data_IF_007205181105
#
_entry.id   IF_007205181105
#
_cell.length_a   1.000
_cell.length_b   1.000
_cell.length_c   1.000
_cell.angle_alpha   90.00
_cell.angle_beta   90.00
_cell.angle_gamma   90.00
#
_symmetry.space_group_name_H-M   'P 1'
#
loop_
_entity.id
_entity.type
_entity.pdbx_description
1 polymer ?
#
# COMPACT_ATOMS: atom_id res chain seq x y z
N UNK A 1 -21.15 -18.27 4.53
CA UNK A 1 -21.49 -16.98 4.12
C UNK A 1 -21.93 -15.70 5.07
N UNK A 2 -21.20 -15.05 5.59
CA UNK A 2 -21.29 -14.02 6.61
C UNK A 2 -22.41 -12.83 5.80
N UNK A 3 -23.23 -12.61 7.11
CA UNK A 3 -24.30 -11.34 6.65
C UNK A 3 -23.62 -9.78 6.58
N UNK A 4 -24.05 -9.37 5.53
CA UNK A 4 -23.50 -7.71 5.43
C UNK A 4 -24.01 -7.28 6.57
N UNK A 5 -23.66 -6.30 7.38
CA UNK A 5 -24.03 -5.33 8.80
C UNK A 5 -22.80 -4.77 9.65
N UNK A 6 -23.13 -4.29 10.21
CA UNK A 6 -22.29 -3.86 10.87
C UNK A 6 -22.50 -4.07 12.41
N UNK A 7 -21.13 -4.72 13.02
CA UNK A 7 -21.04 -4.81 14.29
C UNK A 7 -19.86 -4.81 15.17
N UNK A 8 -19.81 -4.51 16.44
CA UNK A 8 -19.42 -3.99 17.69
C UNK A 8 -18.67 -5.21 18.18
N UNK A 9 -17.42 -5.06 18.08
CA UNK A 9 -16.50 -6.31 19.13
C UNK A 9 -15.93 -5.56 20.12
N UNK A 10 -16.68 -5.45 21.69
CA UNK A 10 -16.02 -4.62 23.10
C UNK A 10 -14.54 -4.85 22.96
N UNK A 11 -13.98 -3.78 23.54
CA UNK A 11 -12.88 -3.27 23.93
C UNK A 11 -12.00 -4.51 25.13
N UNK A 12 -12.54 -4.98 25.36
CA UNK A 12 -12.55 -6.04 26.79
C UNK A 12 -12.29 -7.28 25.90
N UNK A 13 -12.89 -7.57 24.90
CA UNK A 13 -13.01 -8.65 23.97
C UNK A 13 -11.43 -8.65 23.37
N UNK A 14 -10.78 -7.47 23.48
CA UNK A 14 -9.51 -7.97 22.28
C UNK A 14 -8.55 -8.52 22.81
N UNK A 15 -8.26 -9.53 22.48
CA UNK A 15 -6.21 -10.32 22.26
C UNK A 15 -5.78 -8.81 21.67
N UNK A 16 -4.31 -9.13 21.88
CA UNK A 16 -2.99 -8.28 21.44
C UNK A 16 -3.36 -8.33 19.75
N UNK A 17 -4.19 -9.24 19.38
CA UNK A 17 -4.55 -8.89 17.74
C UNK A 17 -5.62 -9.95 17.53
N UNK A 18 -6.03 -9.91 16.17
CA UNK A 18 -7.08 -10.67 15.07
C UNK A 18 -7.00 -10.91 13.99
N UNK A 19 -7.76 -11.68 13.39
CA UNK A 19 -7.58 -12.11 11.66
C UNK A 19 -8.30 -11.65 10.91
N UNK A 20 -8.12 -11.15 10.34
CA UNK A 20 -8.78 -10.66 9.26
C UNK A 20 -8.91 -12.17 8.06
N UNK A 21 -9.48 -12.98 7.77
CA UNK A 21 -9.56 -14.26 6.93
C UNK A 21 -10.84 -13.87 5.87
N UNK A 22 -10.07 -13.27 4.85
CA UNK A 22 -10.52 -13.81 3.60
C UNK A 22 -10.24 -14.94 2.60
N UNK A 23 -11.05 -14.71 1.57
CA UNK A 23 -10.57 -15.76 0.68
C UNK A 23 -8.95 -15.66 0.11
N UNK A 24 -9.24 -14.12 -0.64
CA UNK A 24 -7.87 -14.37 -1.21
C UNK A 24 -7.44 -13.15 -0.75
N UNK A 25 -7.27 -12.48 0.14
CA UNK A 25 -6.58 -11.54 1.51
C UNK A 25 -6.69 -12.52 2.75
N UNK A 26 -5.39 -12.40 3.40
CA UNK A 26 -5.52 -12.66 4.93
C UNK A 26 -5.12 -11.97 5.37
N UNK A 27 -4.85 -10.87 6.56
CA UNK A 27 -4.09 -10.36 7.64
C UNK A 27 -4.12 -10.34 8.92
N UNK A 28 -3.35 -10.22 9.95
CA UNK A 28 -3.38 -9.50 11.18
C UNK A 28 -3.59 -8.15 11.77
N UNK A 29 -4.55 -7.39 12.45
CA UNK A 29 -4.53 -6.32 12.97
C UNK A 29 -4.39 -7.00 14.63
N UNK A 30 -3.16 -5.82 14.52
CA UNK A 30 -2.65 -5.41 15.72
C UNK A 30 -3.41 -4.71 17.02
N UNK A 31 -4.18 -4.93 17.95
CA UNK A 31 -5.50 -4.47 18.58
C UNK A 31 -5.06 -3.04 18.86
N UNK A 32 -3.53 -2.88 19.89
CA UNK A 32 -3.30 -1.81 20.44
C UNK A 32 -3.24 -0.19 19.64
N UNK A 33 -2.60 -0.66 18.35
CA UNK A 33 -2.16 0.49 17.33
C UNK A 33 -2.70 0.65 15.96
N UNK A 34 -3.72 -0.84 15.71
CA UNK A 34 -4.25 -1.06 14.77
C UNK A 34 -3.61 -1.15 13.54
N UNK A 35 -2.42 -1.56 13.75
CA UNK A 35 -1.10 -2.19 12.71
C UNK A 35 -1.59 -3.29 11.94
N UNK A 36 -1.15 -3.53 10.66
CA UNK A 36 -1.43 -4.55 10.48
C UNK A 36 0.08 -5.68 9.90
N UNK A 37 0.13 -6.86 10.04
CA UNK A 37 0.72 -7.83 10.10
C UNK A 37 0.87 -9.00 9.16
N UNK A 38 1.43 -9.60 8.45
CA UNK A 38 1.57 -10.64 7.67
C UNK A 38 0.37 -10.80 6.15
N UNK A 39 0.43 -9.28 5.96
CA UNK A 39 -1.05 -9.18 5.02
C UNK A 39 -0.24 -10.31 3.82
N UNK A 40 -1.24 -10.40 3.38
CA UNK A 40 -1.07 -11.93 2.57
C UNK A 40 -2.23 -11.99 1.20
N UNK A 41 -1.48 -12.31 0.02
CA UNK A 41 -2.29 -12.92 -0.43
C UNK A 41 -2.38 -14.47 -0.90
N UNK A 42 -3.61 -15.18 -0.48
CA UNK A 42 -3.68 -16.50 -0.33
C UNK A 42 -3.11 -17.13 -1.15
N UNK A 43 -3.01 -16.87 -2.88
CA UNK A 43 -2.84 -17.78 -3.93
C UNK A 43 -3.89 -18.88 -4.40
N UNK A 44 -5.17 -18.90 -3.86
CA UNK A 44 -6.07 -19.06 -4.25
C UNK A 44 -6.88 -18.65 -5.45
N UNK A 45 -6.82 -20.31 -6.45
CA UNK A 45 -7.39 -20.19 -7.56
C UNK A 45 -8.28 -18.95 -8.08
N UNK A 46 -7.85 -17.35 -8.93
CA UNK A 46 -8.60 -16.78 -9.41
C UNK A 46 -7.87 -16.34 -10.87
N UNK A 47 -9.11 -15.92 -11.79
CA UNK A 47 -8.30 -15.05 -13.03
C UNK A 47 -7.57 -14.29 -13.07
N UNK A 48 -8.06 -13.54 -11.51
CA UNK A 48 -7.18 -12.32 -11.29
C UNK A 48 -6.02 -12.78 -10.18
N UNK A 49 -5.36 -13.46 -10.16
CA UNK A 49 -4.45 -13.48 -9.12
C UNK A 49 -3.01 -13.89 -9.72
N UNK A 50 -2.15 -12.66 -9.12
CA UNK A 50 -1.14 -12.71 -9.86
C UNK A 50 -0.04 -13.05 -9.37
N UNK A 51 0.07 -14.07 -8.09
CA UNK A 51 1.04 -14.92 -7.50
C UNK A 51 0.90 -15.93 -7.95
N UNK A 52 0.70 -16.94 -9.53
CA UNK A 52 0.82 -17.93 -9.45
C UNK A 52 0.36 -18.63 -8.95
N UNK A 53 -0.47 -18.63 -8.38
CA UNK A 53 -1.21 -19.86 -7.13
C UNK A 53 -0.18 -20.07 -5.68
N UNK A 54 0.76 -19.00 -5.62
CA UNK A 54 1.32 -18.67 -4.78
C UNK A 54 1.04 -18.14 -3.10
N UNK A 55 0.81 -18.98 -2.14
CA UNK A 55 0.84 -17.63 -0.79
C UNK A 55 2.01 -16.75 -0.82
N UNK A 56 1.56 -16.11 -1.10
CA UNK A 56 2.60 -14.51 -1.02
C UNK A 56 2.36 -13.31 0.26
N UNK A 57 2.55 -13.42 1.37
CA UNK A 57 3.44 -12.98 2.21
C UNK A 57 3.71 -11.20 1.67
N UNK A 58 2.70 -10.35 1.59
CA UNK A 58 3.13 -9.04 0.82
C UNK A 58 4.12 -7.93 1.71
N UNK A 59 3.55 -7.66 2.75
CA UNK A 59 3.80 -7.07 3.96
C UNK A 59 4.10 -8.24 5.11
N UNK A 60 5.30 -7.69 5.92
CA UNK A 60 5.45 -8.44 6.85
C UNK A 60 4.39 -7.38 8.18
N UNK A 61 4.93 -6.23 8.14
CA UNK A 61 4.15 -5.43 8.65
C UNK A 61 4.05 -4.29 8.00
N UNK A 62 2.75 -3.37 8.40
CA UNK A 62 2.59 -1.59 8.21
C UNK A 62 2.11 -1.35 9.88
N UNK A 63 3.06 -0.83 10.20
CA UNK A 63 2.93 0.13 11.57
C UNK A 63 2.68 1.81 11.81
N UNK A 64 1.75 2.14 12.16
CA UNK A 64 1.60 3.67 12.38
C UNK A 64 2.19 3.95 13.87
N UNK A 65 2.66 4.88 13.96
CA UNK A 65 3.32 5.48 14.90
C UNK A 65 2.76 6.62 15.46
N UNK A 66 1.90 6.19 17.13
CA UNK A 66 0.74 7.12 17.39
C UNK A 66 0.85 8.52 18.32
N UNK A 67 2.72 8.67 18.45
CA UNK A 67 3.54 9.09 19.43
C UNK A 67 2.49 9.87 20.91
N UNK A 68 2.58 8.54 21.03
CA UNK A 68 1.62 8.52 22.41
C UNK A 68 0.37 8.52 23.05
N UNK A 69 -0.42 8.58 21.57
CA UNK A 69 -1.95 8.63 21.66
C UNK A 69 -2.11 6.26 21.76
N UNK A 70 -3.04 6.44 22.25
CA UNK A 70 -3.81 5.15 22.44
C UNK A 70 -4.99 4.80 21.66
N UNK A 71 -5.22 3.99 21.53
CA UNK A 71 -7.05 3.42 21.34
C UNK A 71 -7.24 2.60 22.03
N UNK A 72 -8.59 3.28 22.72
CA UNK A 72 -9.23 2.68 23.66
C UNK A 72 -10.85 1.80 23.42
N UNK A 73 -11.61 2.43 22.08
CA UNK A 73 -12.68 2.20 22.20
C UNK A 73 -12.86 0.87 21.71
N UNK A 74 -14.24 0.49 21.65
CA UNK A 74 -14.39 -1.04 20.93
C UNK A 74 -14.26 -0.93 19.35
N UNK A 75 -13.86 -1.97 18.47
CA UNK A 75 -13.79 -1.58 17.10
C UNK A 75 -15.05 -1.91 16.48
N UNK A 76 -15.44 -1.22 15.98
CA UNK A 76 -16.45 -1.52 14.76
C UNK A 76 -16.29 -2.05 13.46
N UNK A 77 -16.84 -2.91 12.98
CA UNK A 77 -16.45 -3.94 12.00
C UNK A 77 -18.27 -3.87 11.20
N UNK A 78 -17.96 -3.14 9.56
CA UNK A 78 -18.73 -2.55 8.90
C UNK A 78 -18.51 -3.72 7.83
N UNK A 79 -18.89 -4.30 7.33
CA UNK A 79 -18.84 -5.47 6.05
C UNK A 79 -20.12 -5.37 4.84
N UNK A 80 -19.84 -5.06 3.93
CA UNK A 80 -20.86 -5.24 2.37
C UNK A 80 -19.77 -5.81 1.16
N UNK A 81 -20.74 -6.92 1.41
CA UNK A 81 -20.24 -8.11 -0.03
C UNK A 81 -18.49 -8.22 0.48
N UNK A 82 -17.87 -8.07 -0.14
CA UNK A 82 -16.47 -8.18 0.12
C UNK A 82 -15.59 -7.46 0.72
N UNK A 83 -16.18 -5.77 0.78
CA UNK A 83 -15.81 -4.92 1.22
C UNK A 83 -15.93 -5.24 3.14
N UNK A 84 -14.87 -4.88 3.36
CA UNK A 84 -14.51 -5.01 5.34
C UNK A 84 -13.72 -3.35 5.38
N UNK A 85 -14.39 -2.74 6.81
CA UNK A 85 -14.39 -1.99 7.51
C UNK A 85 -14.36 -1.74 8.96
N UNK A 86 -13.00 -1.68 9.52
CA UNK A 86 -12.46 -1.64 11.13
C UNK A 86 -12.55 -0.29 11.08
N UNK A 87 -12.95 0.13 12.37
CA UNK A 87 -12.57 1.27 13.02
C UNK A 87 -12.47 0.91 14.99
N UNK A 88 -11.17 2.21 15.07
CA UNK A 88 -11.23 2.23 16.35
C UNK A 88 -10.55 3.84 16.58
N UNK A 89 -11.05 3.75 17.84
CA UNK A 89 -10.82 5.53 18.21
C UNK A 89 -10.16 5.47 19.67
N UNK A 90 -9.50 6.38 19.94
CA UNK A 90 -9.05 6.64 21.58
C UNK A 90 -9.32 8.31 21.37
N UNK A 91 -8.40 9.52 22.50
CA UNK A 91 -8.70 10.02 22.83
C UNK A 91 -7.66 10.86 21.77
N UNK A 92 -8.57 11.48 20.56
CA UNK A 92 -7.43 12.46 20.06
C UNK A 92 -7.55 11.50 18.55
N UNK A 93 -7.24 9.96 18.47
CA UNK A 93 -6.63 9.33 17.38
C UNK A 93 -8.43 8.96 16.92
N UNK A 94 -8.33 8.45 15.68
CA UNK A 94 -9.49 7.80 14.91
C UNK A 94 -7.93 6.91 14.05
N UNK A 95 -8.06 5.21 14.08
CA UNK A 95 -7.77 4.67 12.81
C UNK A 95 -8.95 4.09 12.38
N UNK A 96 -8.60 3.58 10.69
CA UNK A 96 -9.55 2.99 10.03
C UNK A 96 -8.76 2.20 8.96
N UNK A 97 -9.29 0.75 9.08
CA UNK A 97 -8.55 -0.29 7.91
C UNK A 97 -10.27 -0.32 7.20
N UNK A 98 -9.65 -0.45 5.69
CA UNK A 98 -10.57 -0.78 4.86
C UNK A 98 -9.77 -1.67 3.93
N UNK A 99 -10.19 -3.17 3.72
CA UNK A 99 -9.83 -3.99 2.76
C UNK A 99 -11.17 -4.48 1.99
N UNK A 100 -10.25 -5.14 0.40
CA UNK A 100 -11.70 -5.58 -0.25
C UNK A 100 -10.69 -6.98 -0.17
N UNK A 101 -11.80 -8.10 -0.40
CA UNK A 101 -11.24 -9.42 -0.68
C UNK A 101 -11.27 -9.97 -1.83
N UNK A 102 -10.44 -9.15 -2.41
CA UNK A 102 -9.80 -9.43 -3.85
C UNK A 102 -8.27 -9.69 -4.29
N UNK A 103 -8.17 -10.54 -5.40
CA UNK A 103 -6.73 -10.86 -5.98
C UNK A 103 -5.88 -9.67 -6.65
N UNK A 104 -6.42 -8.56 -7.05
CA UNK A 104 -5.27 -7.56 -7.41
C UNK A 104 -6.52 -6.43 -7.48
N UNK A 105 -5.52 -5.28 -7.43
CA UNK A 105 -6.54 -3.77 -7.95
C UNK A 105 -5.88 -2.73 -6.15
N UNK A 106 -6.75 -2.23 -6.31
CA UNK A 106 -6.99 -1.18 -4.78
C UNK A 106 -7.79 -1.49 -3.59
N UNK A 107 -7.05 -3.02 -3.29
CA UNK A 107 -6.90 -3.63 -2.16
C UNK A 107 -7.28 -3.27 -0.49
N UNK A 108 -6.52 -2.82 -0.49
CA UNK A 108 -6.49 -2.06 1.09
C UNK A 108 -5.92 -0.59 1.54
N UNK A 109 -6.26 -0.24 2.63
CA UNK A 109 -5.88 1.19 2.81
C UNK A 109 -6.07 1.43 4.57
N UNK A 110 -4.99 2.04 5.24
CA UNK A 110 -5.39 2.86 6.37
C UNK A 110 -5.15 4.13 6.39
N UNK A 111 -6.28 4.85 7.26
CA UNK A 111 -6.72 6.01 7.39
C UNK A 111 -6.14 6.46 9.17
N UNK A 112 -5.46 7.45 9.12
CA UNK A 112 -5.58 8.12 10.83
C UNK A 112 -6.01 9.24 10.90
N UNK A 113 -6.71 9.68 11.60
CA UNK A 113 -6.95 11.08 12.21
C UNK A 113 -6.45 11.49 13.24
N UNK A 114 -6.06 12.22 13.85
CA UNK A 114 -5.55 13.49 15.15
C UNK A 114 -6.29 14.44 14.84
N UNK A 115 -6.25 14.64 16.29
CA UNK A 115 -7.35 16.19 16.94
C UNK A 115 -5.92 17.52 16.87
N UNK A 116 -4.47 16.91 17.20
CA UNK A 116 -3.42 17.52 16.92
C UNK A 116 -2.88 17.87 15.38
N UNK A 117 -3.84 17.21 14.75
CA UNK A 117 -3.28 17.77 12.92
C UNK A 117 -2.24 17.32 12.65
N UNK A 118 -1.50 16.47 13.89
CA UNK A 118 0.10 16.01 13.59
C UNK A 118 0.22 15.14 12.73
N UNK A 119 1.37 15.18 11.67
CA UNK A 119 1.38 13.91 10.53
C UNK A 119 2.05 12.46 11.83
N UNK A 120 1.22 11.31 11.29
CA UNK A 120 1.59 9.88 11.53
C UNK A 120 2.57 9.07 10.91
N UNK A 121 3.87 8.64 12.04
CA UNK A 121 4.49 7.73 10.86
C UNK A 121 4.17 6.52 10.75
N UNK A 122 3.97 6.04 9.30
CA UNK A 122 3.74 4.63 8.74
C UNK A 122 5.16 4.18 8.48
N UNK A 123 5.41 2.94 8.97
CA UNK A 123 6.63 2.07 8.35
C UNK A 123 6.08 0.83 8.12
N UNK A 124 6.39 1.02 6.72
CA UNK A 124 5.77 -0.67 5.51
C UNK A 124 7.37 -1.58 5.86
N UNK A 125 7.11 -2.63 6.29
CA UNK A 125 7.86 -4.09 5.96
C UNK A 125 7.57 -4.45 4.94
N UNK A 126 8.28 -5.35 4.20
CA UNK A 126 7.72 -5.81 3.20
C UNK A 126 8.46 -7.57 3.76
N UNK A 127 7.15 -8.42 2.70
CA UNK A 127 7.12 -9.84 3.33
C UNK A 127 8.85 -10.48 2.80
N UNK A 128 9.09 -11.55 3.20
CA UNK A 128 10.60 -11.77 2.30
C UNK A 128 10.40 -12.27 1.29
N UNK A 129 11.57 -12.25 0.58
CA UNK A 129 11.30 -12.47 -0.85
C UNK A 129 10.60 -11.43 -1.74
N UNK A 130 10.02 -10.41 -1.13
CA UNK A 130 9.75 -9.20 -2.03
C UNK A 130 10.40 -8.15 -1.71
N UNK A 131 10.42 -7.44 -2.88
CA UNK A 131 11.30 -6.34 -2.48
C UNK A 131 10.95 -5.01 -3.22
N UNK A 132 11.63 -3.79 -3.22
CA UNK A 132 11.02 -2.45 -3.44
C UNK A 132 12.01 -2.51 -5.00
N UNK A 133 11.63 -1.34 -6.29
CA UNK A 133 12.68 -1.26 -7.33
C UNK A 133 11.70 -0.02 -7.88
N UNK A 134 13.20 0.71 -8.47
CA UNK A 134 12.54 1.52 -9.42
C UNK A 134 12.16 1.05 -10.50
N UNK A 135 10.94 1.55 -10.82
CA UNK A 135 10.30 0.81 -12.59
C UNK A 135 11.29 1.02 -13.41
N UNK A 136 12.13 0.44 -13.95
CA UNK A 136 12.48 0.85 -15.53
C UNK A 136 12.02 1.38 -16.63
N UNK A 137 10.71 0.67 -16.77
CA UNK A 137 9.59 1.01 -17.67
C UNK A 137 9.38 2.33 -17.91
N UNK A 138 9.23 2.85 -16.53
CA UNK A 138 8.64 3.71 -15.82
C UNK A 138 9.70 5.37 -16.38
N UNK A 139 10.99 4.77 -15.73
CA UNK A 139 12.57 4.99 -16.40
C UNK A 139 12.64 5.69 -17.42
N UNK A 140 11.93 4.73 -18.21
CA UNK A 140 12.59 5.14 -19.75
C UNK A 140 11.64 5.94 -20.56
N UNK A 141 10.36 5.92 -20.53
CA UNK A 141 9.26 7.35 -20.61
C UNK A 141 9.28 8.30 -19.38
N UNK A 142 9.94 8.68 -18.38
CA UNK A 142 9.69 9.73 -17.51
C UNK A 142 10.10 11.21 -18.46
N UNK A 143 8.96 11.76 -18.18
CA UNK A 143 8.53 12.77 -18.79
C UNK A 143 8.27 12.83 -20.08
N UNK A 144 7.31 11.96 -20.53
CA UNK A 144 6.66 11.41 -21.72
C UNK A 144 5.30 12.23 -21.49
N UNK A 145 4.19 13.01 -22.22
CA UNK A 145 3.00 12.93 -21.73
C UNK A 145 1.95 11.89 -22.58
N UNK A 146 1.22 11.49 -21.51
CA UNK A 146 0.59 10.37 -21.78
C UNK A 146 -1.37 10.43 -22.12
N UNK A 147 -1.89 10.29 -22.70
CA UNK A 147 -2.96 10.18 -22.39
C UNK A 147 -4.21 9.48 -20.95
N UNK A 148 -5.00 10.06 -20.42
CA UNK A 148 -5.36 9.85 -19.55
C UNK A 148 -6.97 10.50 -19.26
N UNK A 149 -7.93 9.26 -19.79
CA UNK A 149 -9.88 9.83 -19.72
C UNK A 149 -9.33 11.05 -20.52
N UNK A 150 -10.13 12.02 -20.55
CA UNK A 150 -10.59 13.66 -21.33
C UNK A 150 -8.99 14.25 -20.93
N UNK A 151 -7.76 14.12 -20.43
CA UNK A 151 -7.12 14.58 -19.99
C UNK A 151 -5.23 13.98 -20.55
N UNK A 152 -4.32 14.65 -19.79
CA UNK A 152 -3.14 14.03 -20.16
C UNK A 152 -2.22 14.22 -18.65
N UNK A 153 -1.43 12.94 -18.49
CA UNK A 153 -0.23 13.03 -17.41
C UNK A 153 1.03 12.73 -17.93
N UNK A 154 1.88 13.36 -17.28
CA UNK A 154 3.02 13.22 -17.58
C UNK A 154 3.43 12.01 -16.47
N UNK A 155 4.37 10.76 -17.34
CA UNK A 155 5.04 9.75 -16.82
C UNK A 155 6.37 10.99 -15.71
N UNK A 156 6.01 9.73 -14.51
CA UNK A 156 6.74 10.36 -13.47
C UNK A 156 7.83 8.93 -12.78
N UNK A 157 9.07 8.79 -12.30
CA UNK A 157 9.14 7.81 -11.49
C UNK A 157 8.31 7.05 -10.95
N UNK A 158 8.90 5.79 -10.69
CA UNK A 158 7.71 4.77 -9.99
C UNK A 158 8.43 4.02 -9.45
N UNK A 159 8.37 4.01 -8.41
CA UNK A 159 8.65 2.45 -7.26
C UNK A 159 7.79 1.68 -6.74
N UNK A 160 7.92 0.48 -7.39
CA UNK A 160 7.11 -0.77 -6.95
C UNK A 160 7.65 -1.76 -6.58
N UNK A 161 6.67 -2.94 -6.06
CA UNK A 161 7.25 -4.38 -5.45
C UNK A 161 7.15 -4.74 -5.83
N UNK A 162 7.83 -5.92 -5.77
CA UNK A 162 7.83 -7.18 -7.25
C UNK A 162 8.36 -8.62 -5.97
N UNK A 163 8.86 -9.69 -6.79
CA UNK A 163 9.25 -10.80 -6.26
C UNK A 163 9.76 -11.42 -7.45
N UNK A 164 10.52 -12.92 -6.93
CA UNK A 164 11.32 -13.41 -8.38
C UNK A 164 10.42 -14.68 -8.88
N UNK A 165 9.70 -15.20 -7.88
CA UNK A 165 8.38 -16.41 -7.82
C UNK A 165 7.16 -16.16 -8.78
N UNK A 166 7.33 -14.98 -9.16
CA UNK A 166 5.65 -14.72 -9.94
C UNK A 166 6.02 -13.52 -10.77
N UNK A 167 5.57 -13.97 -11.87
CA UNK A 167 5.68 -13.04 -13.03
C UNK A 167 4.57 -11.85 -13.41
N UNK A 168 3.85 -11.88 -12.65
CA UNK A 168 2.55 -10.75 -12.45
C UNK A 168 2.32 -10.23 -11.41
N UNK A 169 3.32 -10.85 -10.50
CA UNK A 169 3.31 -9.94 -9.22
C UNK A 169 3.78 -8.29 -9.07
N UNK A 170 3.21 -6.98 -8.97
CA UNK A 170 4.08 -6.05 -8.94
C UNK A 170 2.70 -5.13 -7.85
N UNK A 171 3.18 -4.51 -7.41
CA UNK A 171 2.32 -3.30 -6.29
C UNK A 171 3.00 -2.06 -6.14
N UNK A 172 2.24 -1.43 -5.39
CA UNK A 172 3.05 0.12 -5.13
C UNK A 172 1.95 0.42 -3.81
N UNK A 173 3.05 0.74 -2.96
CA UNK A 173 1.83 1.96 -2.28
C UNK A 173 1.68 3.32 -2.68
N UNK A 174 0.61 3.45 -2.07
CA UNK A 174 -0.46 4.37 -2.35
C UNK A 174 -1.18 5.00 -1.38
N UNK A 175 -0.16 6.11 -1.72
CA UNK A 175 -0.33 7.48 -0.34
C UNK A 175 -1.46 8.73 -0.52
N UNK A 176 -2.10 8.74 0.23
CA UNK A 176 -3.21 9.88 0.08
C UNK A 176 -2.63 11.28 1.18
N UNK A 177 -2.49 12.31 0.63
CA UNK A 177 -2.29 13.31 2.03
C UNK A 177 -0.60 12.58 2.89
N UNK A 178 -0.09 11.97 1.87
CA UNK A 178 1.33 11.46 2.45
C UNK A 178 2.16 11.63 2.21
N UNK A 179 3.50 11.87 2.34
CA UNK A 179 5.17 11.85 2.26
C UNK A 179 5.99 11.00 2.46
N UNK A 180 6.60 10.38 1.48
CA UNK A 180 7.83 9.22 1.42
C UNK A 180 9.08 10.14 2.27
N UNK A 181 8.89 9.63 3.50
CA UNK A 181 10.23 9.78 4.36
C UNK A 181 11.43 9.37 3.28
N UNK A 182 12.58 10.28 2.89
CA UNK A 182 13.86 9.84 2.11
C UNK A 182 14.68 9.26 3.24
N UNK A 183 15.13 8.00 3.00
CA UNK A 183 15.84 7.29 3.66
C UNK A 183 17.94 7.54 3.91
N UNK A 184 18.10 8.51 3.94
CA UNK A 184 19.28 9.10 4.09
C UNK A 184 20.42 7.68 4.34
N UNK A 185 20.59 6.48 4.77
CA UNK A 185 21.28 5.16 4.50
C UNK A 185 21.19 4.37 3.24
N UNK A 186 19.96 4.59 2.09
CA UNK A 186 19.66 3.95 1.38
C UNK A 186 19.93 4.66 0.04
N UNK A 187 20.51 4.94 -0.37
CA UNK A 187 21.07 5.38 -1.30
C UNK A 187 21.00 4.80 -2.68
N UNK A 188 20.50 4.99 -3.70
CA UNK A 188 20.31 4.19 -5.16
C UNK A 188 20.58 5.30 -6.05
N UNK A 189 21.63 4.48 -6.94
CA UNK A 189 22.00 5.95 -8.25
C UNK A 189 21.36 5.00 -9.50
N UNK A 190 20.07 5.61 -9.87
CA UNK A 190 19.02 4.90 -11.22
C UNK A 190 19.64 5.76 -12.08
N UNK A 191 19.68 5.06 -13.75
CA UNK A 191 20.23 5.50 -14.42
C UNK A 191 18.25 6.02 -14.76
N UNK A 192 18.57 7.60 -15.49
CA UNK A 192 17.84 8.21 -16.04
C UNK A 192 17.34 8.24 -17.93
N UNK A 193 16.14 8.37 -18.33
CA UNK A 193 16.92 8.06 -19.83
C UNK A 193 17.67 9.33 -20.46
N UNK A 194 18.03 10.20 -19.88
CA UNK A 194 18.51 10.78 -20.77
C UNK A 194 19.99 10.81 -20.49
N UNK A 195 20.59 9.59 -20.11
CA UNK A 195 22.05 9.29 -19.80
C UNK A 195 22.94 9.92 -18.45
N UNK A 196 21.86 10.68 -17.59
CA UNK A 196 22.30 10.71 -16.20
C UNK A 196 22.27 9.65 -15.56
N UNK A 197 22.45 10.23 -14.36
CA UNK A 197 21.48 9.64 -12.83
C UNK A 197 20.40 10.07 -11.86
N UNK A 198 19.50 9.48 -11.38
CA UNK A 198 19.11 10.00 -10.28
C UNK A 198 19.28 9.72 -8.96
N UNK A 199 19.51 10.04 -8.21
CA UNK A 199 19.44 9.56 -6.47
C UNK A 199 18.04 9.59 -5.90
N UNK A 200 17.85 7.72 -5.86
CA UNK A 200 16.57 7.29 -4.88
C UNK A 200 17.07 6.99 -3.54
N UNK A 201 16.54 7.92 -2.56
CA UNK A 201 16.94 7.51 -1.40
C UNK A 201 15.98 6.64 -0.34
N UNK A 202 15.93 5.14 -0.90
CA UNK A 202 14.62 4.22 -0.06
C UNK A 202 15.16 2.87 -0.08
N UNK A 203 15.01 1.95 0.98
CA UNK A 203 15.43 0.80 1.51
C UNK A 203 14.71 -0.12 0.54
N UNK A 204 15.20 -1.18 -0.23
CA UNK A 204 14.84 -2.58 -0.83
C UNK A 204 13.52 -2.86 -0.13
N UNK A 205 13.11 -3.30 1.18
CA UNK A 205 12.50 -3.33 2.14
C UNK A 205 11.64 -2.99 3.27
N UNK A 206 12.22 -1.97 3.28
CA UNK A 206 11.12 -0.74 4.24
C UNK A 206 10.93 0.61 3.27
N UNK A 207 9.51 1.02 3.88
CA UNK A 207 9.26 2.07 3.04
C UNK A 207 8.63 3.41 4.35
N UNK A 208 8.90 4.34 4.55
CA UNK A 208 8.34 5.45 5.62
C UNK A 208 7.44 6.46 4.97
N UNK A 209 6.21 6.70 5.58
CA UNK A 209 5.78 7.81 5.28
C UNK A 209 4.82 8.65 6.13
N UNK A 210 4.97 10.01 6.00
CA UNK A 210 4.39 11.02 7.06
C UNK A 210 3.47 11.53 6.36
N UNK A 211 2.22 10.63 7.30
CA UNK A 211 0.69 11.02 6.92
C UNK A 211 0.07 11.69 7.69
N UNK A 212 -0.64 12.54 7.01
CA UNK A 212 -1.54 13.67 7.23
C UNK A 212 -2.54 13.39 8.12
N UNK A 213 -3.08 14.21 8.93
CA UNK A 213 -4.49 14.02 9.60
C UNK A 213 -5.64 13.95 8.48
N UNK A 214 -6.13 12.93 8.31
CA UNK A 214 -7.60 12.86 7.25
C UNK A 214 -6.93 12.26 6.18
N UNK A 215 -5.10 11.73 6.45
CA UNK A 215 -4.79 11.16 4.86
C UNK A 215 -4.72 9.42 5.44
N UNK A 216 -4.51 8.95 3.99
CA UNK A 216 -4.27 7.37 4.06
C UNK A 216 -3.59 6.99 3.06
N UNK A 217 -2.73 5.64 3.68
CA UNK A 217 -1.75 4.54 3.28
C UNK A 217 -2.31 3.52 2.92
N UNK A 218 -2.53 3.26 1.21
CA UNK A 218 -3.22 2.20 0.83
C UNK A 218 -1.82 1.88 0.14
N UNK A 219 -2.34 0.61 -0.67
CA UNK A 219 -1.83 -0.33 -1.94
C UNK A 219 -2.11 -0.39 -3.20
N UNK A 220 -1.60 -0.52 -3.89
CA UNK A 220 -2.45 -0.72 -5.44
C UNK A 220 -1.44 -2.18 -6.07
N UNK A 221 -2.53 -3.30 -6.66
CA UNK A 221 -1.70 -4.97 -6.56
C UNK A 221 -1.97 -5.03 -8.52
N UNK A 222 -1.36 -6.04 -9.02
CA UNK A 222 -1.50 -6.09 -10.27
C UNK A 222 -1.19 -4.66 -11.92
N UNK A 223 -1.89 -4.71 -12.28
CA UNK A 223 -1.84 -3.75 -13.71
C UNK A 223 -2.40 -2.12 -13.16
N UNK A 224 -2.85 -2.25 -12.24
CA UNK A 224 -2.97 -0.31 -11.81
C UNK A 224 -2.04 -0.53 -10.71
N UNK A 225 -1.17 -0.98 -10.57
CA UNK A 225 0.02 -0.66 -9.99
C UNK A 225 1.23 0.14 -10.91
N UNK A 226 1.36 -0.64 -11.97
CA UNK A 226 2.01 0.09 -13.34
C UNK A 226 1.39 0.75 -14.28
N UNK A 227 0.10 1.19 -13.48
CA UNK A 227 -0.42 2.54 -15.26
C UNK A 227 -0.03 3.53 -14.57
N UNK A 228 -0.55 4.60 -15.82
CA UNK A 228 0.01 6.01 -15.28
C UNK A 228 -1.25 7.09 -15.13
N UNK A 229 -1.36 6.85 -14.00
CA UNK A 229 -2.55 7.69 -13.69
C UNK A 229 -2.01 8.74 -12.60
N UNK A 230 -2.75 10.07 -12.37
CA UNK A 230 -2.58 11.03 -11.52
C UNK A 230 -1.98 10.71 -10.26
N UNK A 231 -1.42 11.73 -9.43
CA UNK A 231 -1.49 11.17 -7.86
C UNK A 231 -2.77 11.28 -7.28
N UNK A 232 -3.31 9.87 -6.38
CA UNK A 232 -4.15 10.31 -5.65
C UNK A 232 -4.82 11.96 -5.19
N UNK A 233 -6.03 12.26 -5.40
CA UNK A 233 -6.53 13.13 -5.34
C UNK A 233 -6.77 13.68 -3.75
N UNK A 234 -6.25 14.45 -3.46
CA UNK A 234 -6.29 15.51 -2.22
C UNK A 234 -7.59 15.11 -1.96
N UNK A 235 -8.04 14.65 -1.37
CA UNK A 235 -9.94 14.50 -0.92
C UNK A 235 -9.98 14.45 0.55
N UNK A 236 -10.48 14.94 0.94
CA UNK A 236 -10.17 15.32 2.84
C UNK A 236 -11.79 15.09 3.62
N UNK A 237 -12.37 14.75 2.90
CA UNK A 237 -14.19 13.84 3.54
C UNK A 237 -15.14 13.33 2.08
N UNK A 238 -15.27 12.01 2.63
CA UNK A 238 -16.42 11.32 1.87
C UNK A 238 -15.39 10.44 0.36
N UNK A 239 -14.32 10.12 0.34
CA UNK A 239 -13.61 9.48 -1.22
C UNK A 239 -13.86 8.28 -0.94
N UNK A 240 -15.00 8.13 -1.86
CA UNK A 240 -15.12 6.09 -2.26
C UNK A 240 -14.40 6.42 -3.53
N UNK A 241 -13.83 5.09 -2.79
CA UNK A 241 -12.50 5.49 -4.47
C UNK A 241 -13.06 4.65 -5.67
N UNK A 242 -13.87 5.69 -6.60
CA UNK A 242 -14.51 5.78 -7.71
C UNK A 242 -13.25 5.99 -8.72
N UNK A 243 -11.94 6.00 -8.55
CA UNK A 243 -10.81 5.73 -9.79
C UNK A 243 -10.47 4.79 -10.51
N UNK A 244 -11.41 3.56 -10.39
CA UNK A 244 -11.12 2.34 -11.86
C UNK A 244 -11.32 3.40 -12.85
N UNK A 245 -10.05 3.28 -13.24
CA UNK A 245 -9.39 3.37 -14.77
C UNK A 245 -9.80 2.17 -15.72
N UNK A 246 -11.36 2.85 -16.57
CA UNK A 246 -11.68 1.79 -16.84
C UNK A 246 -11.02 0.71 -18.21
N UNK A 247 -9.26 0.79 -18.42
CA UNK A 247 -8.73 1.01 -19.55
C UNK A 247 -8.43 2.07 -20.11
N UNK A 248 -8.68 3.05 -19.74
CA UNK A 248 -8.16 4.57 -20.48
C UNK A 248 -7.04 5.22 -20.04
N UNK A 249 -6.16 3.97 -18.95
CA UNK A 249 -4.91 4.93 -18.30
C UNK A 249 -3.94 3.99 -19.33
N UNK A 250 -2.52 4.98 -19.68
CA UNK A 250 -1.80 3.92 -20.03
C UNK A 250 -1.15 3.14 -19.11
N UNK A 251 -0.72 1.87 -19.65
CA UNK A 251 -0.05 1.01 -18.71
C UNK A 251 1.34 0.57 -19.14
N UNK A 252 2.56 0.86 -18.51
CA UNK A 252 3.60 0.95 -18.86
C UNK A 252 4.35 -1.01 -18.55
N UNK A 253 3.25 -1.66 -17.56
CA UNK A 253 4.44 -2.69 -17.12
C UNK A 253 5.42 -2.71 -16.25
N UNK A 254 6.03 -3.54 -15.85
CA UNK A 254 7.32 -4.23 -15.17
C UNK A 254 7.86 -4.80 -15.44
N UNK A 255 9.38 -5.11 -15.63
CA UNK A 255 9.94 -6.05 -16.33
C UNK A 255 9.80 -7.69 -14.89
N UNK A 256 10.16 -8.54 -15.84
CA UNK A 256 10.52 -10.09 -15.27
C UNK A 256 11.52 -10.66 -15.86
N UNK A 257 12.85 -11.25 -14.96
CA UNK A 257 12.75 -10.98 -13.53
C UNK A 257 13.01 -9.20 -13.61
N UNK A 258 12.86 -8.86 -12.52
CA UNK A 258 13.26 -7.46 -11.70
C UNK A 258 14.89 -7.34 -12.31
N UNK A 259 15.53 -6.15 -13.01
CA UNK A 259 16.84 -6.14 -13.13
C UNK A 259 17.75 -5.75 -11.85
N UNK A 260 18.49 -6.27 -11.31
CA UNK A 260 19.60 -6.06 -10.18
C UNK A 260 19.77 -4.62 -9.84
N UNK A 261 20.46 -4.11 -10.97
CA UNK A 261 20.35 -2.29 -11.00
C UNK A 261 19.28 -1.69 -10.70
N UNK A 262 17.91 -2.16 -10.52
CA UNK A 262 16.64 -1.44 -10.42
C UNK A 262 16.13 -1.87 -9.36
N UNK A 263 16.49 -3.12 -8.35
CA UNK A 263 15.92 -3.08 -7.26
C UNK A 263 17.21 -2.12 -5.86
N UNK A 264 16.02 -2.05 -5.18
CA UNK A 264 16.33 -0.77 -4.27
C UNK A 264 17.23 -1.50 -3.18
N UNK A 265 18.54 -0.63 -2.78
CA UNK A 265 19.31 -1.16 -1.60
C UNK A 265 20.03 -0.42 -0.81
N UNK A 266 20.06 -0.87 0.83
CA UNK A 266 20.29 -2.12 0.90
C UNK A 266 18.65 -2.19 1.74
N UNK A 267 18.46 -3.81 1.79
CA UNK A 267 16.85 -3.75 2.41
C UNK A 267 16.48 -3.02 3.18
N UNK A 268 17.46 -2.84 4.50
CA UNK A 268 16.86 -2.22 5.35
C UNK A 268 17.74 -0.64 5.82
N UNK A 269 17.86 0.01 6.25
CA UNK A 269 18.30 1.08 7.01
C UNK A 269 19.48 0.93 7.39
N UNK A 270 21.01 1.09 7.87
CA UNK A 270 22.17 1.00 8.45
C UNK A 270 21.41 1.37 10.01
N UNK A 271 21.35 0.27 11.06
CA UNK A 271 21.38 0.35 12.63
C UNK A 271 21.84 1.71 12.81
#
# INVERSE_FOLDING_TARGET
MGTDGTITIAADNLGPGFLVDGKYVEFTVVSAIFGVEDWTLTGVPNPLDITSNLRTVVFDSKTPDHRGLVLTSDITVERKGTDIILVRQGPGLTMTIQAKDCANGGIFQMEVERNDATATRFTHILGDGVFYFDNPNFRAREGDVVPFKDTTVTVAPRINFANDSSAEFVGRDSPQVATRVQEPGCVNLIATRTGGTATVRHCGAVSRWDVASGGRMGQVMGEDAVEVAPPATTCTQHCQARDRVRGEAVVLGFPFPVPQESRLQPPFPAP
#
